data_IF_284578392637
#
_entry.id   IF_284578392637
#
_cell.length_a   1.000
_cell.length_b   1.000
_cell.length_c   1.000
_cell.angle_alpha   90.00
_cell.angle_beta   90.00
_cell.angle_gamma   90.00
#
_symmetry.space_group_name_H-M   'P 1'
#
loop_
_entity.id
_entity.type
_entity.pdbx_description
1 polymer ?
#
# COMPACT_ATOMS: atom_id res chain seq x y z
N UNK A 1 -6.12 -12.27 -10.10
CA UNK A 1 -5.81 -10.59 -10.10
C UNK A 1 -5.22 -10.25 -11.06
N UNK A 2 -5.19 -9.36 -12.01
CA UNK A 2 -5.25 -8.81 -12.97
C UNK A 2 -4.78 -7.33 -12.88
N UNK A 3 -3.53 -7.23 -13.40
CA UNK A 3 -2.93 -5.63 -13.04
C UNK A 3 -3.67 -4.91 -14.56
N UNK A 4 -4.05 -3.87 -14.63
CA UNK A 4 -4.66 -3.31 -15.73
C UNK A 4 -3.94 -1.71 -15.57
N UNK A 5 -2.51 -2.13 -16.63
CA UNK A 5 -1.36 -0.85 -16.93
C UNK A 5 -0.44 -0.87 -16.00
N UNK A 6 1.07 -0.87 -16.21
CA UNK A 6 1.83 -0.49 -14.82
C UNK A 6 2.24 0.52 -14.82
N UNK A 7 2.03 1.53 -13.52
CA UNK A 7 2.91 2.58 -13.52
C UNK A 7 2.66 3.55 -14.39
N UNK A 8 1.58 3.50 -15.00
CA UNK A 8 0.44 4.47 -15.87
C UNK A 8 1.26 5.86 -15.71
N UNK A 9 2.07 6.48 -16.41
CA UNK A 9 1.97 8.18 -16.56
C UNK A 9 3.02 8.40 -17.24
N UNK A 10 3.45 10.32 -17.14
CA UNK A 10 4.88 10.80 -18.02
C UNK A 10 5.85 10.38 -16.90
N UNK A 11 7.51 10.53 -17.71
CA UNK A 11 8.14 10.76 -16.99
C UNK A 11 9.23 11.51 -17.62
N UNK A 12 8.52 11.95 -18.75
CA UNK A 12 9.56 13.17 -19.88
C UNK A 12 9.70 14.30 -19.14
N UNK A 13 9.38 14.72 -17.97
CA UNK A 13 9.69 15.98 -17.25
C UNK A 13 8.51 17.25 -17.78
N UNK A 14 7.46 16.24 -17.75
CA UNK A 14 6.18 17.23 -18.31
C UNK A 14 4.92 16.79 -16.59
N UNK A 15 4.14 17.59 -16.71
CA UNK A 15 3.11 16.97 -16.09
C UNK A 15 1.51 16.87 -17.23
N UNK A 16 1.95 17.00 -17.95
CA UNK A 16 0.66 16.47 -18.87
C UNK A 16 0.98 17.07 -20.53
N UNK A 17 0.25 16.34 -21.19
CA UNK A 17 0.55 16.40 -23.19
C UNK A 17 0.09 18.17 -23.10
N UNK A 18 1.06 18.22 -24.59
CA UNK A 18 1.15 19.80 -25.04
C UNK A 18 0.56 19.71 -26.32
N UNK A 19 0.17 18.53 -27.00
CA UNK A 19 -0.63 18.44 -28.25
C UNK A 19 -1.54 19.55 -28.52
N UNK A 20 -2.26 19.72 -29.89
CA UNK A 20 -3.40 20.58 -29.98
C UNK A 20 -4.48 19.53 -28.90
N UNK A 21 -4.70 18.16 -28.68
CA UNK A 21 -5.29 17.60 -28.17
C UNK A 21 -5.43 18.20 -26.39
N UNK A 22 -3.78 17.61 -26.30
CA UNK A 22 -4.02 18.40 -24.55
C UNK A 22 -4.15 20.05 -24.47
N UNK A 23 -3.86 20.51 -25.31
CA UNK A 23 -4.45 22.08 -24.73
C UNK A 23 -5.78 22.43 -24.83
N UNK A 24 -6.62 21.70 -25.82
CA UNK A 24 -8.03 21.80 -25.89
C UNK A 24 -8.85 21.16 -24.87
N UNK A 25 -8.31 19.97 -24.13
CA UNK A 25 -8.29 19.10 -23.00
C UNK A 25 -8.20 20.07 -21.41
N UNK A 26 -6.87 20.63 -21.57
CA UNK A 26 -6.59 21.85 -20.43
C UNK A 26 -7.22 22.51 -20.48
N UNK A 27 -7.64 23.33 -21.47
CA UNK A 27 -8.37 24.90 -21.59
C UNK A 27 -10.29 24.13 -21.10
N UNK A 28 -10.97 22.56 -21.29
CA UNK A 28 -11.97 22.40 -21.02
C UNK A 28 -12.15 22.42 -19.79
N UNK A 29 -13.76 22.41 -19.47
CA UNK A 29 -14.02 22.63 -18.05
C UNK A 29 -13.93 21.52 -17.43
N UNK A 30 -13.36 21.11 -16.13
CA UNK A 30 -13.50 20.46 -14.92
C UNK A 30 -14.46 19.15 -15.18
N UNK A 31 -14.57 17.61 -15.41
CA UNK A 31 -15.48 16.80 -15.25
C UNK A 31 -16.42 17.15 -14.08
N UNK A 32 -18.16 17.54 -14.46
CA UNK A 32 -18.75 17.35 -13.13
C UNK A 32 -18.85 16.01 -12.31
N UNK A 33 -18.17 14.87 -12.82
CA UNK A 33 -17.92 13.88 -11.59
C UNK A 33 -16.87 14.07 -10.71
N UNK A 34 -15.61 14.75 -11.01
CA UNK A 34 -14.92 15.45 -10.09
C UNK A 34 -15.21 16.67 -9.49
N UNK A 35 -16.55 17.14 -9.50
CA UNK A 35 -16.82 18.08 -9.04
C UNK A 35 -17.65 17.65 -8.08
N UNK A 36 -18.57 16.85 -8.30
CA UNK A 36 -19.45 15.74 -7.15
C UNK A 36 -18.94 15.14 -6.41
N UNK A 37 -17.98 14.43 -6.94
CA UNK A 37 -16.69 14.21 -6.09
C UNK A 37 -16.51 14.78 -4.77
N UNK A 38 -16.03 15.75 -5.43
CA UNK A 38 -15.65 17.13 -4.19
C UNK A 38 -16.43 16.99 -3.69
N UNK A 39 -17.69 17.82 -3.96
CA UNK A 39 -18.97 17.87 -3.32
C UNK A 39 -19.80 16.91 -2.05
N UNK A 40 -19.49 15.23 -2.63
CA UNK A 40 -19.74 14.51 -1.42
C UNK A 40 -18.79 14.17 -0.41
N UNK A 41 -17.14 14.29 -0.97
CA UNK A 41 -15.89 14.16 0.15
C UNK A 41 -15.30 15.23 0.73
N UNK A 42 -15.97 16.28 1.06
CA UNK A 42 -15.25 17.79 1.38
C UNK A 42 -13.90 17.53 1.86
N UNK A 43 -13.55 16.66 2.98
CA UNK A 43 -12.19 16.52 3.31
C UNK A 43 -11.21 15.57 2.42
N UNK A 44 -11.65 15.25 1.48
CA UNK A 44 -10.54 14.66 0.67
C UNK A 44 -9.19 15.64 0.16
N UNK A 45 -8.46 15.49 -0.56
CA UNK A 45 -7.32 16.34 -0.85
C UNK A 45 -7.86 17.04 -2.52
N UNK A 46 -8.42 16.35 -3.09
CA UNK A 46 -8.74 17.08 -4.63
C UNK A 46 -10.08 17.89 -4.42
N UNK A 47 -10.49 18.19 -3.08
CA UNK A 47 -11.42 19.15 -2.54
C UNK A 47 -10.82 20.00 -1.83
N UNK A 48 -9.88 19.78 -1.84
CA UNK A 48 -9.02 20.88 -0.71
C UNK A 48 -8.11 21.65 -1.29
N UNK A 49 -7.67 21.40 -2.69
CA UNK A 49 -7.00 21.76 -3.49
C UNK A 49 -8.09 22.94 -4.45
N UNK A 50 -9.37 22.77 -4.31
CA UNK A 50 -10.19 23.20 -5.36
C UNK A 50 -10.41 24.60 -4.70
N UNK A 51 -9.76 25.68 -5.98
CA UNK A 51 -9.72 27.06 -6.02
C UNK A 51 -11.52 27.49 -6.11
N UNK A 52 -12.14 27.37 -7.12
CA UNK A 52 -13.27 27.74 -7.66
C UNK A 52 -14.32 26.32 -7.67
N UNK A 53 -15.74 26.69 -7.48
CA UNK A 53 -16.63 25.98 -8.01
C UNK A 53 -16.43 25.18 -9.11
N UNK A 54 -16.06 26.10 -10.12
CA UNK A 54 -16.58 25.62 -11.50
C UNK A 54 -14.99 26.22 -12.64
N UNK A 55 -15.12 25.84 -13.87
CA UNK A 55 -14.22 26.50 -14.54
C UNK A 55 -13.35 25.20 -15.44
N UNK A 56 -12.14 25.85 -16.16
CA UNK A 56 -11.72 25.29 -16.57
C UNK A 56 -10.03 24.42 -15.80
N UNK A 57 -9.66 23.48 -15.74
CA UNK A 57 -8.18 23.00 -15.40
C UNK A 57 -7.57 24.13 -13.75
N UNK A 58 -6.80 24.75 -14.77
CA UNK A 58 -6.34 26.02 -14.12
C UNK A 58 -7.16 27.03 -13.04
N UNK A 59 -8.17 27.32 -13.65
CA UNK A 59 -9.01 28.03 -12.60
C UNK A 59 -9.48 27.13 -11.52
N UNK A 60 -9.92 25.76 -11.31
CA UNK A 60 -10.54 25.02 -10.39
C UNK A 60 -8.92 24.47 -9.69
N UNK A 61 -8.26 24.23 -10.33
CA UNK A 61 -7.18 23.29 -9.53
C UNK A 61 -5.86 24.21 -9.92
N UNK A 62 -5.73 25.50 -10.22
CA UNK A 62 -4.63 25.79 -10.22
C UNK A 62 -3.12 25.29 -10.98
N UNK A 63 -2.11 25.34 -10.20
CA UNK A 63 -0.92 24.83 -10.27
C UNK A 63 -0.99 23.31 -10.64
N UNK A 64 -1.87 22.81 -9.95
CA UNK A 64 -1.73 21.43 -9.78
C UNK A 64 -3.00 20.76 -11.11
N UNK A 65 -3.70 21.83 -11.86
CA UNK A 65 -4.71 21.21 -12.69
C UNK A 65 -3.70 20.49 -13.67
N UNK A 66 -2.60 20.38 -14.56
CA UNK A 66 -2.29 19.67 -15.44
C UNK A 66 -1.77 18.38 -15.08
N UNK A 67 -1.51 18.49 -13.01
CA UNK A 67 -1.46 16.64 -13.12
C UNK A 67 -2.77 16.39 -12.76
N UNK A 68 -3.85 16.94 -12.49
CA UNK A 68 -5.00 16.53 -12.21
C UNK A 68 -5.69 15.83 -13.59
N UNK A 69 -5.34 16.49 -14.21
CA UNK A 69 -6.18 16.55 -15.98
C UNK A 69 -5.10 14.98 -16.68
N UNK A 70 -3.82 14.98 -16.20
CA UNK A 70 -3.31 13.93 -16.24
C UNK A 70 -3.65 12.49 -16.18
N UNK A 71 -4.22 12.77 -14.62
CA UNK A 71 -4.58 11.35 -13.67
C UNK A 71 -6.13 11.42 -14.49
N UNK A 72 -7.07 12.22 -14.33
CA UNK A 72 -8.18 11.66 -14.76
C UNK A 72 -8.02 11.43 -16.26
N UNK A 73 -7.32 11.62 -17.17
CA UNK A 73 -7.62 11.36 -18.31
C UNK A 73 -6.51 9.76 -18.76
N UNK A 74 -5.83 9.15 -17.65
CA UNK A 74 -5.07 7.70 -17.34
C UNK A 74 -6.49 6.71 -16.46
N UNK A 75 -7.37 7.73 -15.86
CA UNK A 75 -8.16 7.10 -14.96
C UNK A 75 -9.51 6.68 -15.82
N UNK A 76 -9.50 7.27 -16.50
CA UNK A 76 -10.66 7.17 -17.44
C UNK A 76 -10.20 6.26 -18.65
N UNK A 77 -8.91 6.11 -18.89
CA UNK A 77 -8.47 4.90 -19.99
C UNK A 77 -8.46 3.38 -19.36
N UNK A 78 -8.05 3.41 -17.96
CA UNK A 78 -8.31 2.48 -17.21
C UNK A 78 -9.23 1.82 -16.75
N UNK A 79 -10.37 3.28 -16.42
CA UNK A 79 -11.90 2.45 -16.09
C UNK A 79 -12.34 2.09 -17.65
N UNK A 80 -12.00 2.19 -18.61
CA UNK A 80 -12.33 1.44 -20.18
C UNK A 80 -12.15 0.54 -20.16
N UNK A 81 -10.65 0.07 -20.02
CA UNK A 81 -10.08 -1.35 -19.91
C UNK A 81 -10.89 -2.42 -18.73
N UNK A 82 -10.99 -1.93 -17.30
CA UNK A 82 -11.91 -2.60 -16.15
C UNK A 82 -13.20 -3.14 -16.84
N UNK A 83 -13.57 -1.99 -17.40
CA UNK A 83 -15.26 -2.07 -17.82
C UNK A 83 -15.34 -3.30 -19.01
N UNK A 84 -14.40 -3.32 -19.63
CA UNK A 84 -14.55 -4.42 -20.63
C UNK A 84 -14.14 -5.77 -20.01
N UNK A 85 -13.10 -5.70 -19.24
CA UNK A 85 -12.36 -6.77 -18.64
C UNK A 85 -13.65 -7.63 -17.92
N UNK A 86 -14.14 -6.66 -16.58
CA UNK A 86 -15.28 -7.20 -15.88
C UNK A 86 -16.58 -8.03 -16.53
N UNK A 87 -16.78 -7.28 -17.95
CA UNK A 87 -18.04 -7.78 -18.90
C UNK A 87 -17.77 -9.10 -19.20
N UNK A 88 -16.44 -9.36 -19.79
CA UNK A 88 -15.68 -10.83 -19.80
C UNK A 88 -15.75 -11.69 -18.59
N UNK A 89 -15.32 -11.25 -17.41
CA UNK A 89 -15.15 -12.17 -16.68
C UNK A 89 -15.10 -11.66 -15.31
N UNK A 90 -15.73 -11.60 -14.00
CA UNK A 90 -15.37 -10.97 -12.86
C UNK A 90 -14.24 -11.09 -12.30
N UNK A 91 -13.21 -10.58 -12.42
CA UNK A 91 -12.25 -10.84 -11.72
C UNK A 91 -11.62 -9.75 -11.29
N UNK A 92 -10.96 -9.85 -10.39
CA UNK A 92 -10.01 -9.04 -8.88
C UNK A 92 -9.20 -8.44 -10.47
N UNK A 93 -9.45 -6.62 -10.41
CA UNK A 93 -9.00 -5.80 -10.95
C UNK A 93 -8.12 -4.73 -10.18
N UNK A 94 -6.78 -4.35 -10.48
CA UNK A 94 -6.25 -3.38 -10.14
C UNK A 94 -5.67 -2.69 -11.11
N UNK A 95 -4.75 -1.36 -10.50
CA UNK A 95 -3.79 -0.70 -11.15
C UNK A 95 -2.52 -0.33 -10.41
N UNK A 96 -1.61 -0.22 -10.35
CA UNK A 96 -0.03 0.05 -9.22
C UNK A 96 0.16 1.32 -10.02
N UNK A 97 0.91 1.76 -8.98
CA UNK A 97 1.43 3.27 -9.06
C UNK A 97 3.03 3.04 -8.16
N UNK A 98 3.76 3.68 -9.42
CA UNK A 98 5.55 4.27 -9.10
C UNK A 98 5.15 5.24 -7.65
N UNK A 99 5.27 5.03 -6.65
CA UNK A 99 5.51 6.29 -5.51
C UNK A 99 6.90 6.63 -4.77
N UNK A 100 6.70 7.38 -4.58
CA UNK A 100 7.83 7.91 -3.60
C UNK A 100 7.07 9.10 -2.78
N UNK A 101 8.28 8.72 -1.71
CA UNK A 101 7.81 9.76 -0.49
C UNK A 101 8.00 11.37 -0.34
N UNK A 102 7.10 12.18 -0.03
CA UNK A 102 6.94 13.44 -0.04
C UNK A 102 7.64 14.28 -0.92
N UNK A 103 9.10 14.52 -1.07
CA UNK A 103 9.56 15.68 -1.85
C UNK A 103 9.73 15.76 -3.35
N UNK A 104 8.88 15.43 -4.31
CA UNK A 104 9.29 14.98 -5.46
C UNK A 104 8.37 15.85 -6.47
N UNK A 105 8.81 16.42 -7.86
CA UNK A 105 8.20 16.43 -8.81
C UNK A 105 7.49 15.57 -9.95
N UNK A 106 6.25 15.38 -10.25
CA UNK A 106 5.32 14.78 -10.83
C UNK A 106 6.31 14.95 -12.80
N UNK A 107 6.29 14.01 -13.08
CA UNK A 107 6.82 13.59 -14.12
C UNK A 107 8.32 13.54 -14.00
N UNK A 108 8.85 13.66 -13.22
CA UNK A 108 10.60 14.08 -12.96
C UNK A 108 10.73 12.39 -11.91
N UNK A 109 10.51 12.74 -10.78
CA UNK A 109 10.42 11.92 -9.61
C UNK A 109 9.53 10.71 -9.67
N UNK A 110 8.91 10.92 -10.50
CA UNK A 110 7.22 9.82 -9.78
C UNK A 110 6.65 9.93 -11.61
N UNK A 111 5.95 9.16 -12.17
CA UNK A 111 4.99 8.91 -13.37
C UNK A 111 3.59 10.30 -13.09
N UNK A 112 3.69 11.46 -13.80
CA UNK A 112 2.77 12.52 -14.00
C UNK A 112 1.47 11.88 -14.12
N UNK A 113 0.27 11.71 -13.29
CA UNK A 113 -0.97 11.26 -13.54
C UNK A 113 -1.14 9.86 -12.92
N UNK A 114 -0.09 9.35 -12.14
CA UNK A 114 -0.25 7.96 -11.78
C UNK A 114 -1.23 7.87 -10.70
N UNK A 115 -1.74 6.88 -10.06
CA UNK A 115 -2.70 6.85 -9.01
C UNK A 115 -1.53 6.83 -7.91
N UNK A 116 -0.62 7.83 -7.50
CA UNK A 116 0.11 8.40 -6.41
C UNK A 116 -1.04 9.15 -5.25
N UNK A 117 -0.55 8.90 -4.11
CA UNK A 117 -1.62 9.28 -3.18
C UNK A 117 -2.24 10.84 -3.47
N UNK A 118 -1.32 11.65 -4.18
CA UNK A 118 -2.23 13.27 -4.58
C UNK A 118 -3.02 12.86 -5.53
N UNK A 119 -3.61 11.88 -6.43
CA UNK A 119 -4.30 11.91 -7.22
C UNK A 119 -5.32 10.48 -7.10
N UNK A 120 -5.11 10.16 -6.16
CA UNK A 120 -6.39 9.11 -5.77
C UNK A 120 -7.76 9.53 -5.78
N UNK A 121 -8.14 10.54 -5.30
CA UNK A 121 -9.41 11.11 -5.09
C UNK A 121 -10.04 10.98 -6.84
N UNK A 122 -9.38 11.28 -7.52
CA UNK A 122 -9.36 10.94 -9.39
C UNK A 122 -9.78 9.93 -9.64
N UNK A 123 -9.47 8.50 -9.24
CA UNK A 123 -9.30 7.39 -9.42
C UNK A 123 -10.23 6.83 -8.70
N UNK A 124 -10.24 7.15 -7.61
CA UNK A 124 -11.60 6.65 -7.04
C UNK A 124 -12.98 7.04 -7.59
N UNK A 125 -13.16 8.33 -8.35
CA UNK A 125 -14.45 9.09 -9.01
C UNK A 125 -14.54 8.59 -9.76
N UNK A 126 -12.95 8.10 -10.57
CA UNK A 126 -13.40 7.63 -12.36
C UNK A 126 -13.63 5.81 -12.57
N UNK A 127 -12.88 5.47 -11.59
CA UNK A 127 -12.65 4.09 -11.46
C UNK A 127 -13.65 3.06 -10.93
N UNK A 128 -14.67 3.05 -11.16
CA UNK A 128 -15.63 2.21 -10.85
C UNK A 128 -15.54 0.69 -10.67
N UNK A 129 -15.22 -0.04 -11.93
CA UNK A 129 -14.93 -1.06 -12.04
C UNK A 129 -13.22 -2.21 -11.73
N UNK A 130 -12.30 -1.02 -11.59
CA UNK A 130 -11.28 -1.49 -10.47
C UNK A 130 -11.86 -1.92 -8.91
N UNK A 131 -11.14 -3.31 -8.74
CA UNK A 131 -11.56 -3.54 -6.69
C UNK A 131 -10.36 -2.61 -6.58
N UNK A 132 -8.90 -2.48 -6.44
CA UNK A 132 -8.30 -1.63 -5.98
C UNK A 132 -7.14 -0.56 -6.84
N UNK A 133 -6.58 0.34 -5.98
CA UNK A 133 -5.79 1.15 -6.48
C UNK A 133 -4.19 0.63 -5.59
N UNK A 134 -3.16 0.27 -5.98
CA UNK A 134 -2.25 -0.39 -5.58
C UNK A 134 -0.74 0.11 -5.36
N UNK A 135 -0.08 0.73 -4.31
CA UNK A 135 1.12 1.20 -3.72
C UNK A 135 2.22 -0.30 -4.46
N UNK A 136 3.21 0.35 -5.76
CA UNK A 136 4.94 -0.11 -5.51
C UNK A 136 5.60 0.34 -4.33
N UNK A 137 5.36 -0.53 -3.21
CA UNK A 137 6.05 0.04 -2.17
C UNK A 137 7.76 -0.75 -1.64
N UNK A 138 9.03 0.35 -2.55
CA UNK A 138 10.18 0.28 -2.51
C UNK A 138 10.34 1.28 -1.11
N UNK A 139 9.98 1.80 -0.67
CA UNK A 139 10.14 2.89 0.62
C UNK A 139 11.11 2.11 1.77
N UNK A 140 12.39 2.37 2.51
CA UNK A 140 12.87 1.72 3.22
C UNK A 140 12.44 2.78 4.89
N UNK A 141 11.77 3.66 4.87
CA UNK A 141 11.34 4.02 5.57
C UNK A 141 10.38 3.73 6.73
N UNK A 142 10.13 3.55 7.61
CA UNK A 142 8.73 2.73 8.40
C UNK A 142 7.76 3.51 8.43
N UNK A 143 8.04 4.76 8.92
CA UNK A 143 7.25 5.60 8.42
C UNK A 143 6.28 6.23 7.28
N UNK A 144 7.09 6.41 6.37
CA UNK A 144 6.87 6.41 4.79
C UNK A 144 6.32 5.32 4.07
N UNK A 145 6.76 4.09 4.79
CA UNK A 145 5.80 2.46 4.37
C UNK A 145 4.50 2.66 5.09
N UNK A 146 4.26 3.21 6.16
CA UNK A 146 3.09 2.99 6.88
C UNK A 146 2.19 4.11 6.34
N UNK A 147 2.71 5.12 6.22
CA UNK A 147 1.79 6.13 5.26
C UNK A 147 0.79 5.55 3.92
N UNK A 148 2.45 5.25 3.56
CA UNK A 148 1.24 4.47 2.06
C UNK A 148 0.24 3.15 2.58
N UNK A 149 0.45 2.20 3.38
CA UNK A 149 -0.72 1.66 3.74
C UNK A 149 -1.61 2.44 4.12
N UNK A 150 -1.38 3.54 4.70
CA UNK A 150 -2.64 4.41 5.20
C UNK A 150 -3.72 4.97 3.76
N UNK A 151 -2.79 5.45 3.33
CA UNK A 151 -3.24 6.08 1.52
C UNK A 151 -4.87 5.50 0.86
N UNK A 152 -3.91 4.09 1.00
CA UNK A 152 -4.20 3.46 0.10
C UNK A 152 -5.48 1.96 0.34
N UNK A 153 -5.40 2.34 1.65
CA UNK A 153 -6.01 1.04 2.86
C UNK A 153 -7.58 2.29 2.46
N UNK A 154 -8.37 1.45 1.79
CA UNK A 154 -9.80 2.83 1.64
C UNK A 154 -10.75 1.50 1.94
N UNK A 155 -11.07 1.02 3.17
CA UNK A 155 -12.19 0.21 3.52
C UNK A 155 -13.67 0.88 3.80
N UNK A 156 -13.85 2.28 3.60
CA UNK A 156 -14.89 3.38 3.66
C UNK A 156 -15.25 3.13 1.97
N UNK A 157 -14.30 2.93 1.21
CA UNK A 157 -14.97 3.01 -0.56
C UNK A 157 -14.74 1.44 -0.58
N UNK A 158 -14.82 0.39 0.27
CA UNK A 158 -14.38 -1.18 -0.38
C UNK A 158 -13.70 -1.38 -1.02
N UNK A 159 -12.38 -0.66 -1.09
CA UNK A 159 -11.05 -0.91 -1.31
C UNK A 159 -10.21 -1.88 -0.95
N UNK A 160 -9.90 -2.84 -1.18
CA UNK A 160 -9.10 -3.56 -0.49
C UNK A 160 -7.10 -3.12 -0.38
N UNK A 161 -6.80 -3.21 0.44
CA UNK A 161 -5.23 -2.71 0.62
C UNK A 161 -4.88 -4.20 -0.47
N UNK A 162 -3.78 -3.72 -1.16
CA UNK A 162 -2.72 -5.12 -2.03
C UNK A 162 -1.59 -4.26 -2.28
N UNK A 163 -0.81 -4.71 -1.77
CA UNK A 163 0.53 -4.43 -2.68
C UNK A 163 1.53 -5.53 -3.59
N UNK A 164 1.47 -4.64 -4.99
CA UNK A 164 1.60 -5.82 -6.11
C UNK A 164 2.80 -5.59 -6.17
N UNK A 165 3.98 -4.46 -5.63
CA UNK A 165 5.67 -4.75 -6.05
C UNK A 165 6.23 -4.03 -4.53
N UNK A 166 6.94 -4.95 -3.96
CA UNK A 166 8.20 -4.21 -2.87
C UNK A 166 9.24 -5.03 -3.23
N UNK A 167 10.31 -4.56 -2.56
CA UNK A 167 11.70 -4.82 -2.46
C UNK A 167 11.81 -6.35 -1.73
N UNK A 168 12.88 -6.90 -2.52
CA UNK A 168 13.59 -8.11 -2.01
C UNK A 168 14.82 -8.31 -0.96
N UNK A 169 14.22 -6.99 -0.14
CA UNK A 169 15.68 -6.96 1.38
C UNK A 169 14.98 -8.01 2.22
N UNK A 170 15.78 -7.92 3.36
CA UNK A 170 15.77 -8.61 4.66
C UNK A 170 14.90 -7.57 5.49
N UNK A 171 14.64 -6.29 5.45
CA UNK A 171 13.72 -5.65 6.24
C UNK A 171 12.48 -5.60 5.33
N UNK A 172 12.69 -5.98 3.90
CA UNK A 172 10.44 -5.80 3.56
C UNK A 172 10.25 -6.94 3.77
N UNK A 173 10.98 -8.37 4.38
CA UNK A 173 10.31 -9.70 5.33
C UNK A 173 9.99 -9.83 6.49
N UNK A 174 10.11 -8.47 7.08
CA UNK A 174 9.76 -7.63 8.07
C UNK A 174 8.90 -6.90 8.18
N UNK A 175 8.70 -5.99 7.32
CA UNK A 175 7.90 -4.87 7.33
C UNK A 175 6.33 -5.45 6.56
N UNK A 176 6.48 -6.49 5.56
CA UNK A 176 5.27 -6.98 5.25
C UNK A 176 4.23 -7.28 6.34
N UNK A 177 4.68 -7.80 7.58
CA UNK A 177 3.49 -7.83 8.91
C UNK A 177 2.66 -6.62 8.99
N UNK A 178 3.36 -5.33 8.73
CA UNK A 178 2.55 -4.34 8.86
C UNK A 178 1.64 -4.19 7.74
N UNK A 179 1.78 -4.82 6.79
CA UNK A 179 0.47 -4.02 5.35
C UNK A 179 -0.28 -5.46 5.59
N UNK A 180 -0.01 -6.64 6.54
CA UNK A 180 -0.82 -7.40 6.92
C UNK A 180 -1.62 -7.02 8.11
N UNK A 181 -1.07 -6.56 9.31
CA UNK A 181 -1.92 -5.95 10.18
C UNK A 181 -2.21 -4.71 9.67
N UNK A 182 -2.22 -4.23 8.87
CA UNK A 182 -3.09 -3.02 8.28
C UNK A 182 -4.37 -3.75 7.75
N UNK A 183 -4.22 -4.63 7.03
CA UNK A 183 -5.42 -5.76 5.99
C UNK A 183 -5.47 -5.66 4.85
N UNK A 184 -3.99 -5.77 4.27
CA UNK A 184 -3.63 -6.02 2.84
C UNK A 184 -3.93 -7.65 2.79
N UNK A 185 -4.56 -7.46 1.56
CA UNK A 185 -4.89 -9.04 0.66
C UNK A 185 -4.13 -9.63 0.14
N UNK A 186 -3.04 -8.88 -0.09
CA UNK A 186 -1.87 -9.43 -1.14
C UNK A 186 -0.72 -8.86 -0.49
N UNK A 187 0.17 -9.18 -0.54
CA UNK A 187 1.67 -9.06 -0.29
C UNK A 187 3.12 -9.81 -1.98
N UNK A 188 3.56 -8.99 -2.55
CA UNK A 188 3.94 -9.61 -3.74
C UNK A 188 5.90 -8.42 -3.51
N UNK A 189 6.67 -9.67 -4.12
CA UNK A 189 8.23 -9.20 -4.13
C UNK A 189 8.40 -8.84 -5.47
N UNK A 190 8.81 -7.81 -6.04
CA UNK A 190 9.66 -7.73 -7.51
C UNK A 190 10.87 -8.13 -7.60
N UNK A 191 11.24 -9.04 -8.89
CA UNK A 191 12.32 -9.66 -9.06
C UNK A 191 12.57 -11.18 -8.37
N UNK A 192 11.76 -11.99 -7.62
CA UNK A 192 11.70 -12.97 -6.92
C UNK A 192 12.84 -13.68 -7.34
N UNK A 193 12.49 -14.60 -8.42
CA UNK A 193 13.78 -15.02 -8.92
C UNK A 193 15.50 -14.85 -8.81
N UNK A 194 15.25 -13.43 -8.15
CA UNK A 194 16.88 -13.25 -7.43
C UNK A 194 17.45 -13.72 -6.34
N UNK A 195 16.15 -14.49 -5.22
CA UNK A 195 16.22 -14.43 -3.67
C UNK A 195 16.47 -16.36 -4.10
N UNK A 196 17.12 -16.95 -5.35
CA UNK A 196 18.07 -18.07 -5.55
C UNK A 196 18.88 -17.59 -6.04
N UNK A 197 19.95 -19.21 -5.71
CA UNK A 197 21.24 -18.78 -6.19
C UNK A 197 21.69 -19.70 -7.16
N UNK A 198 22.28 -19.62 -8.43
CA UNK A 198 22.64 -20.19 -9.66
C UNK A 198 23.20 -21.30 -9.39
N UNK A 199 24.29 -21.55 -8.17
CA UNK A 199 24.82 -22.65 -7.57
C UNK A 199 24.17 -23.81 -7.22
N UNK A 200 23.45 -23.76 -6.24
CA UNK A 200 22.88 -24.87 -5.62
C UNK A 200 21.61 -25.04 -5.69
N UNK A 201 20.57 -24.37 -6.31
CA UNK A 201 19.05 -24.29 -5.81
C UNK A 201 18.94 -23.63 -4.38
N UNK A 202 19.30 -23.55 -3.98
CA UNK A 202 19.69 -22.52 -2.32
C UNK A 202 19.28 -21.15 -2.69
N UNK A 203 18.31 -20.51 -1.30
CA UNK A 203 17.89 -19.24 -1.08
C UNK A 203 19.59 -18.55 -1.08
N UNK A 204 19.29 -17.29 -1.48
CA UNK A 204 20.29 -16.24 -0.88
C UNK A 204 19.94 -16.00 0.71
N UNK A 205 20.16 -15.14 1.69
CA UNK A 205 20.21 -14.52 2.34
C UNK A 205 18.29 -14.09 2.95
N UNK A 206 18.07 -13.40 1.74
CA UNK A 206 17.15 -12.36 1.68
C UNK A 206 15.76 -13.40 1.19
N UNK A 207 16.34 -14.33 0.65
CA UNK A 207 15.17 -15.55 -0.05
C UNK A 207 15.03 -16.39 1.29
N UNK A 208 15.59 -16.78 2.08
CA UNK A 208 15.53 -17.42 3.44
C UNK A 208 14.70 -16.45 4.41
N UNK A 209 15.42 -15.03 4.56
CA UNK A 209 14.04 -14.06 5.47
C UNK A 209 12.25 -14.16 4.37
N UNK A 210 12.75 -13.92 3.40
CA UNK A 210 11.24 -13.61 2.92
C UNK A 210 10.61 -15.39 3.13
N UNK A 211 10.57 -16.35 2.54
CA UNK A 211 10.79 -17.62 2.89
C UNK A 211 9.71 -17.95 4.37
N UNK A 212 10.62 -17.49 5.29
CA UNK A 212 10.45 -18.00 6.76
C UNK A 212 9.14 -16.62 7.20
N UNK A 213 8.70 -15.42 6.47
CA UNK A 213 7.68 -14.46 6.97
C UNK A 213 6.53 -15.07 5.99
N UNK A 214 7.13 -15.91 4.87
CA UNK A 214 5.51 -16.25 4.19
C UNK A 214 5.23 -17.36 4.69
N UNK A 215 6.23 -18.31 5.30
CA UNK A 215 6.11 -19.79 6.04
C UNK A 215 4.77 -19.32 6.86
N UNK A 216 5.42 -18.15 8.19
CA UNK A 216 4.59 -17.83 9.22
C UNK A 216 3.42 -17.23 8.66
N UNK A 217 2.69 -16.11 7.54
CA UNK A 217 1.78 -16.02 7.20
C UNK A 217 1.20 -17.17 6.48
N UNK A 218 1.47 -18.00 5.74
CA UNK A 218 0.65 -19.10 5.38
C UNK A 218 0.13 -20.40 6.80
N UNK A 219 0.78 -20.18 7.72
CA UNK A 219 0.30 -21.17 8.92
C UNK A 219 -0.60 -20.08 9.86
N UNK A 220 -0.95 -19.05 9.60
CA UNK A 220 -1.93 -18.10 10.23
C UNK A 220 -3.37 -17.81 9.22
N UNK A 221 -2.56 -17.77 7.67
CA UNK A 221 -3.94 -17.43 6.81
C UNK A 221 -5.52 -17.71 7.36
N UNK A 222 -5.75 -19.01 7.36
CA UNK A 222 -7.28 -19.37 7.94
C UNK A 222 -7.75 -18.72 8.85
N UNK A 223 -6.76 -18.09 10.17
CA UNK A 223 -7.70 -17.60 10.47
C UNK A 223 -7.24 -15.96 10.48
N UNK A 224 -6.77 -15.37 9.87
CA UNK A 224 -6.49 -14.13 9.05
C UNK A 224 -8.00 -14.33 7.97
N UNK A 225 -8.64 -15.17 7.25
CA UNK A 225 -9.26 -14.87 6.21
C UNK A 225 -10.74 -14.73 6.85
N UNK A 226 -10.75 -15.76 7.94
CA UNK A 226 -11.67 -16.07 9.11
C UNK A 226 -12.75 -14.69 9.96
N UNK A 227 -11.16 -13.93 9.84
CA UNK A 227 -11.65 -13.12 10.85
C UNK A 227 -11.24 -11.16 10.07
N UNK A 228 -10.91 -11.63 8.91
CA UNK A 228 -10.39 -9.65 8.25
C UNK A 228 -11.65 -9.02 8.59
N UNK A 229 -11.01 -7.94 9.43
CA UNK A 229 -12.04 -6.94 9.82
C UNK A 229 -12.80 -6.97 11.46
N UNK A 230 -12.16 -8.35 11.86
CA UNK A 230 -13.19 -8.45 12.92
C UNK A 230 -12.06 -8.74 14.43
N UNK A 231 -10.89 -8.54 14.20
CA UNK A 231 -9.74 -9.15 15.10
C UNK A 231 -8.68 -8.01 14.50
N UNK A 232 -8.33 -8.02 15.93
CA UNK A 232 -6.72 -6.64 15.45
C UNK A 232 -5.84 -7.60 15.33
N UNK A 233 -5.27 -7.53 14.65
CA UNK A 233 -3.48 -7.79 14.28
C UNK A 233 -2.37 -6.87 14.06
N UNK A 234 -1.61 -7.25 15.28
CA UNK A 234 -0.85 -6.34 15.57
C UNK A 234 0.71 -7.32 14.67
N UNK A 235 1.53 -6.43 13.88
CA UNK A 235 2.87 -6.60 13.10
C UNK A 235 3.36 -7.08 14.68
N UNK A 236 4.47 -7.77 14.47
CA UNK A 236 5.87 -8.96 15.38
C UNK A 236 6.53 -8.42 14.37
N UNK A 237 7.95 -7.53 14.77
CA UNK A 237 8.84 -7.65 14.09
C UNK A 237 10.27 -6.65 14.62
N UNK A 238 11.74 -6.92 14.62
CA UNK A 238 12.73 -6.62 15.10
C UNK A 238 13.09 -5.44 14.41
N UNK A 239 12.71 -4.12 14.48
CA UNK A 239 12.61 -2.64 13.61
C UNK A 239 14.12 -2.55 13.67
N UNK A 240 15.05 -3.39 13.06
CA UNK A 240 16.64 -3.08 13.36
C UNK A 240 17.33 -3.64 14.79
N UNK A 241 18.53 -3.47 14.68
CA UNK A 241 19.73 -4.70 15.64
C UNK A 241 19.41 -3.85 16.96
N UNK A 242 19.07 -2.23 16.67
CA UNK A 242 19.00 -1.72 18.17
C UNK A 242 17.65 -1.89 18.92
N UNK A 243 16.67 -2.07 18.33
CA UNK A 243 15.49 -2.71 19.01
C UNK A 243 15.57 -3.67 19.33
N UNK A 244 15.27 -3.65 20.98
CA UNK A 244 15.44 -5.28 21.71
C UNK A 244 13.80 -5.08 22.69
N UNK A 245 12.79 -4.28 22.25
CA UNK A 245 11.66 -4.60 23.02
C UNK A 245 10.35 -3.85 21.74
N UNK A 246 9.24 -4.38 21.50
CA UNK A 246 8.04 -3.79 21.12
C UNK A 246 6.88 -4.14 21.90
N UNK A 247 6.11 -2.59 21.76
CA UNK A 247 5.09 -2.30 23.10
C UNK A 247 3.84 -2.38 21.98
N UNK A 248 2.81 -3.11 22.08
CA UNK A 248 1.76 -2.78 21.36
C UNK A 248 0.70 -2.89 22.34
N UNK A 249 -0.39 -1.60 21.99
CA UNK A 249 -1.37 -1.67 22.54
C UNK A 249 -2.74 -2.35 22.10
N UNK A 250 -3.42 -2.73 23.13
CA UNK A 250 -4.73 -3.91 23.19
C UNK A 250 -5.74 -4.04 22.80
N UNK A 251 -6.78 -3.82 22.42
CA UNK A 251 -8.20 -4.08 23.10
C UNK A 251 -8.32 -3.60 24.71
N UNK A 252 -9.49 -2.93 25.24
CA UNK A 252 -9.66 -2.91 26.01
C UNK A 252 -8.73 -2.20 27.23
N UNK A 253 -7.56 -1.62 27.08
CA UNK A 253 -6.69 -0.89 27.24
C UNK A 253 -5.09 -1.46 27.72
N UNK A 254 -5.13 -2.90 27.31
CA UNK A 254 -4.18 -3.74 27.48
C UNK A 254 -2.47 -3.52 26.51
N UNK A 255 -1.31 -3.80 27.18
CA UNK A 255 -0.40 -3.70 26.55
C UNK A 255 0.19 -4.91 26.49
N UNK A 256 0.89 -5.65 25.36
CA UNK A 256 1.64 -6.64 25.51
C UNK A 256 3.16 -5.69 25.22
N UNK A 257 4.26 -6.63 25.65
CA UNK A 257 5.45 -6.31 26.13
C UNK A 257 6.42 -7.52 25.19
N UNK A 258 6.74 -7.06 24.36
CA UNK A 258 7.92 -8.26 23.38
C UNK A 258 8.74 -7.51 23.40
N UNK A 259 10.20 -8.97 23.88
CA UNK A 259 11.52 -8.78 24.07
C UNK A 259 12.35 -9.13 23.00
N UNK A 260 13.02 -9.01 22.09
CA UNK A 260 13.87 -9.58 21.03
C UNK A 260 15.02 -9.93 21.63
N UNK A 261 15.27 -9.79 22.95
CA UNK A 261 16.36 -10.41 23.59
C UNK A 261 17.01 -11.94 23.30
N UNK A 262 18.35 -12.18 22.55
CA UNK A 262 18.38 -13.38 22.19
C UNK A 262 18.20 -14.44 22.79
N UNK A 263 18.24 -14.83 24.26
CA UNK A 263 18.99 -15.72 24.79
C UNK A 263 17.79 -16.43 25.57
N UNK A 264 16.58 -15.80 25.58
CA UNK A 264 15.71 -16.14 26.33
C UNK A 264 14.30 -16.55 25.75
N UNK A 265 13.70 -17.83 25.34
CA UNK A 265 12.19 -17.86 24.91
C UNK A 265 11.51 -16.63 24.87
N UNK A 266 10.90 -16.62 24.30
CA UNK A 266 10.56 -14.58 23.81
C UNK A 266 9.55 -14.79 24.78
N UNK A 267 9.45 -14.35 26.02
CA UNK A 267 7.89 -13.98 26.80
C UNK A 267 7.44 -12.77 26.28
N UNK A 268 6.01 -13.23 25.90
CA UNK A 268 4.64 -12.16 26.19
C UNK A 268 4.78 -11.41 27.47
N UNK A 269 4.63 -10.57 28.31
CA UNK A 269 4.82 -10.39 29.64
C UNK A 269 3.38 -9.58 29.01
N UNK A 270 2.35 -10.06 29.38
CA UNK A 270 1.24 -9.08 29.57
C UNK A 270 0.78 -8.38 30.69
N UNK A 271 0.44 -7.34 30.84
CA UNK A 271 0.21 -6.33 32.27
C UNK A 271 -0.55 -6.92 33.26
N UNK A 272 -0.16 -6.98 34.53
CA UNK A 272 -0.31 -7.45 35.88
C UNK A 272 -1.35 -7.68 35.83
N UNK A 273 -2.47 -7.64 34.99
CA UNK A 273 -4.30 -8.37 35.91
C UNK A 273 -4.37 -9.67 35.37
N UNK A 274 -4.17 -10.31 34.44
CA UNK A 274 -4.38 -11.86 34.40
C UNK A 274 -2.36 -12.06 34.09
N UNK A 275 -2.70 -13.58 35.00
CA UNK A 275 -1.67 -14.13 35.05
C UNK A 275 -1.43 -15.65 34.05
N UNK A 276 -2.05 -15.14 33.08
CA UNK A 276 -1.64 -16.44 32.24
C UNK A 276 -0.67 -15.69 30.86
N UNK A 277 0.72 -16.30 30.91
CA UNK A 277 1.77 -16.21 29.77
C UNK A 277 1.28 -17.00 28.71
N UNK A 278 1.25 -16.60 27.60
CA UNK A 278 1.22 -17.43 26.20
C UNK A 278 3.11 -17.65 25.95
N UNK A 279 3.65 -18.46 25.63
CA UNK A 279 4.61 -18.83 24.88
C UNK A 279 4.59 -18.56 22.73
N UNK A 280 5.42 -17.92 22.94
CA UNK A 280 5.37 -17.87 21.38
C UNK A 280 6.91 -18.34 21.14
N UNK A 281 6.82 -19.79 20.15
CA UNK A 281 7.62 -19.97 19.83
C UNK A 281 8.36 -19.28 18.51
N UNK A 282 9.54 -18.67 19.27
CA UNK A 282 9.98 -17.76 17.91
C UNK A 282 11.34 -19.40 17.23
N UNK A 283 10.82 -18.95 16.01
CA UNK A 283 11.96 -19.94 14.99
C UNK A 283 12.63 -19.19 14.59
N UNK A 284 13.91 -18.82 14.47
CA UNK A 284 14.87 -17.86 13.81
C UNK A 284 16.13 -18.53 14.92
N UNK A 285 17.25 -18.85 13.89
CA UNK A 285 18.62 -18.73 14.45
C UNK A 285 19.24 -17.05 14.74
N UNK A 286 20.18 -17.56 15.33
CA UNK A 286 20.86 -15.68 15.97
C UNK A 286 20.58 -14.47 15.56
N UNK A 287 20.82 -14.62 13.87
CA UNK A 287 20.86 -13.68 12.76
C UNK A 287 19.78 -13.71 11.89
N UNK A 288 18.45 -13.95 12.21
CA UNK A 288 17.84 -13.56 12.00
C UNK A 288 16.19 -12.60 12.58
N UNK A 289 15.87 -11.50 12.02
CA UNK A 289 15.11 -10.97 12.53
C UNK A 289 13.85 -11.86 12.95
N UNK A 290 13.45 -11.77 14.26
CA UNK A 290 12.40 -12.59 14.77
C UNK A 290 10.89 -11.82 14.78
N UNK A 291 10.07 -12.09 13.71
CA UNK A 291 8.88 -11.55 13.57
C UNK A 291 7.80 -12.46 13.41
N UNK A 292 6.59 -11.99 13.81
CA UNK A 292 5.31 -12.79 13.82
C UNK A 292 4.32 -11.28 13.57
N UNK A 293 3.03 -12.50 14.30
CA UNK A 293 1.68 -11.40 14.24
C UNK A 293 0.94 -12.08 15.56
N UNK A 294 0.75 -10.73 16.44
CA UNK A 294 -0.33 -11.07 17.37
C UNK A 294 -1.42 -10.71 17.29
N UNK A 295 -2.33 -11.70 17.11
CA UNK A 295 -3.69 -11.55 17.00
C UNK A 295 -4.56 -11.62 18.31
N UNK A 296 -5.65 -10.72 18.09
CA UNK A 296 -6.46 -10.44 19.75
C UNK A 296 -7.38 -10.94 18.89
N UNK A 297 -8.44 -11.81 20.09
CA UNK A 297 -9.87 -11.97 19.16
C UNK A 297 -10.90 -11.43 20.22
#
# INVERSE_FOLDING_TARGET
AVQIQNEAGYLSGTRRDFSVWGEAAFGAEVPELLLDWCESHPECALAQHRKQPRGSWTAVFGGDGAEYLTAYAIAEYIEQMALAAKQIYPIFLYTNAWITIGRGIAGLDWPSGTCAPQNLDIYYAVCEHLDTLAPDIYIPELTGYLQMLQDYNRPDLSRALYIPESARTIYNSGVMFEAVGAGAIGFHIFGGESLLTDAQDALTEEGLSMYHSFHILRSVQPLLEQNLGVWDVHPIYRRGSEANMLICGLRGGWRAFISFTGTVDGFLRMDYRHKEACQAETAGTANEPSRGLLIQT
#
